data_IF_628548667901
#
_entry.id   IF_628548667901
#
_cell.length_a   1.000
_cell.length_b   1.000
_cell.length_c   1.000
_cell.angle_alpha   90.00
_cell.angle_beta   90.00
_cell.angle_gamma   90.00
#
_symmetry.space_group_name_H-M   'P 1'
#
loop_
_entity.id
_entity.type
_entity.pdbx_description
1 polymer ?
#
# COMPACT_ATOMS: atom_id res chain seq x y z
N UNK A 1 3.90 4.32 7.20
CA UNK A 1 4.97 5.74 6.52
C UNK A 1 3.99 6.82 7.02
N UNK A 2 3.12 6.96 6.14
CA UNK A 2 2.25 8.46 6.29
C UNK A 2 2.60 8.73 7.99
N UNK A 3 1.71 7.74 8.78
CA UNK A 3 1.34 8.13 10.22
C UNK A 3 2.87 8.39 10.65
N UNK A 4 3.70 7.49 10.40
CA UNK A 4 5.27 7.81 10.78
C UNK A 4 6.19 9.05 10.87
N UNK A 5 5.40 9.37 9.18
CA UNK A 5 6.02 11.21 8.83
C UNK A 5 5.58 12.23 9.56
N UNK A 6 4.20 11.78 9.63
CA UNK A 6 3.10 13.04 10.63
C UNK A 6 3.78 12.90 11.96
N UNK A 7 3.85 12.22 12.63
CA UNK A 7 4.21 12.36 14.22
C UNK A 7 5.72 13.05 14.26
N UNK A 8 6.61 13.20 13.55
CA UNK A 8 7.51 14.53 13.21
C UNK A 8 6.98 15.70 13.47
N UNK A 9 5.37 15.66 12.50
CA UNK A 9 5.32 17.08 11.84
C UNK A 9 5.48 17.50 10.54
N UNK A 10 5.81 16.29 10.10
CA UNK A 10 5.54 16.26 8.59
C UNK A 10 4.11 16.19 7.81
N UNK A 11 3.57 17.80 6.97
CA UNK A 11 2.38 17.11 6.42
C UNK A 11 2.23 16.33 5.65
N UNK A 12 1.92 15.16 5.88
CA UNK A 12 1.38 14.03 4.60
C UNK A 12 -0.29 14.41 4.28
N UNK A 13 -0.42 15.15 3.08
CA UNK A 13 -1.67 15.72 2.16
C UNK A 13 -1.86 14.38 1.10
N UNK A 14 -2.30 13.62 1.37
CA UNK A 14 -2.43 12.49 0.27
C UNK A 14 -3.44 12.05 -0.22
N UNK A 15 -3.89 12.17 -1.63
CA UNK A 15 -5.01 11.58 -2.43
C UNK A 15 -4.85 10.16 -3.01
N UNK A 16 -5.38 9.59 -2.81
CA UNK A 16 -5.33 8.03 -3.11
C UNK A 16 -6.66 7.49 -4.29
N UNK A 17 -6.64 6.42 -4.83
CA UNK A 17 -7.18 6.30 -5.76
C UNK A 17 -7.67 4.81 -5.30
N UNK A 18 -8.84 4.19 -5.66
CA UNK A 18 -9.90 3.08 -5.27
C UNK A 18 -8.44 1.82 -6.04
N UNK A 19 -8.55 0.42 -5.72
CA UNK A 19 -7.79 -0.80 -6.12
C UNK A 19 -8.68 -1.30 -7.66
N UNK A 20 -8.13 -1.60 -8.76
CA UNK A 20 -8.76 -2.09 -10.03
C UNK A 20 -7.91 -3.22 -10.33
N UNK A 21 -8.36 -3.93 -10.75
CA UNK A 21 -8.01 -5.38 -10.80
C UNK A 21 -7.57 -6.44 -10.26
N UNK A 22 -6.71 -6.91 -9.91
CA UNK A 22 -5.46 -7.24 -9.10
C UNK A 22 -4.94 -6.33 -8.04
N UNK A 23 -4.85 -4.66 -8.64
CA UNK A 23 -4.12 -3.93 -7.43
C UNK A 23 -4.93 -3.14 -6.44
N UNK A 24 -4.78 -3.35 -5.33
CA UNK A 24 -5.20 -3.13 -3.61
C UNK A 24 -5.16 -1.63 -3.85
N UNK A 25 -6.66 -0.59 -3.49
CA UNK A 25 -6.47 0.59 -3.33
C UNK A 25 -6.31 1.10 -1.38
N UNK A 26 -5.73 1.94 -1.62
CA UNK A 26 -5.23 2.53 -0.34
C UNK A 26 -6.62 2.87 0.78
N UNK A 27 -7.33 3.49 -0.92
CA UNK A 27 -9.35 3.85 -0.23
C UNK A 27 -9.87 2.27 0.31
N UNK A 28 -10.35 1.94 -0.78
CA UNK A 28 -10.55 0.33 -0.08
C UNK A 28 -10.44 0.24 0.93
N UNK A 29 -8.72 -0.12 1.56
CA UNK A 29 -8.15 -0.76 2.61
C UNK A 29 -9.02 0.28 3.50
N UNK A 30 -9.17 1.60 3.82
CA UNK A 30 -9.31 2.36 4.94
C UNK A 30 -10.80 2.66 5.18
N UNK A 31 -11.35 2.09 3.93
CA UNK A 31 -13.43 1.93 3.88
C UNK A 31 -13.64 0.70 4.94
N UNK A 32 -12.41 0.04 4.94
CA UNK A 32 -12.64 -1.52 5.62
C UNK A 32 -12.72 -0.70 7.00
N UNK A 33 -12.23 -0.16 7.70
CA UNK A 33 -12.12 0.88 9.28
C UNK A 33 -14.00 1.33 9.39
N UNK A 34 -14.69 0.81 10.01
CA UNK A 34 -16.32 0.99 10.45
C UNK A 34 -16.19 2.62 10.15
N UNK A 35 -17.13 3.37 9.84
CA UNK A 35 -17.72 5.20 9.95
C UNK A 35 -16.15 5.86 8.98
N UNK A 36 -15.30 5.30 8.12
CA UNK A 36 -13.96 5.86 7.88
C UNK A 36 -14.80 6.83 6.87
N UNK A 37 -14.40 8.51 6.32
CA UNK A 37 -14.89 8.88 5.60
C UNK A 37 -13.63 8.94 4.48
N UNK A 38 -14.32 8.95 3.23
CA UNK A 38 -12.46 9.33 2.40
C UNK A 38 -12.56 10.66 1.35
N UNK A 39 -14.06 11.06 1.76
CA UNK A 39 -14.76 12.02 1.06
C UNK A 39 -14.66 13.13 1.76
N UNK A 40 -13.92 13.83 2.31
CA UNK A 40 -13.77 15.32 2.71
C UNK A 40 -13.86 16.40 1.48
N UNK A 41 -14.47 17.48 2.16
CA UNK A 41 -14.56 18.72 1.46
C UNK A 41 -12.68 19.48 1.47
N UNK A 42 -12.49 20.49 0.16
CA UNK A 42 -11.18 20.68 0.43
C UNK A 42 -10.99 21.36 1.56
N UNK A 43 -12.00 22.17 2.50
CA UNK A 43 -12.02 23.08 3.82
C UNK A 43 -11.74 21.47 4.52
N UNK A 44 -12.38 20.50 4.54
CA UNK A 44 -12.00 20.05 5.97
C UNK A 44 -10.71 18.74 5.82
N UNK A 45 -9.95 18.96 4.41
CA UNK A 45 -9.17 18.43 3.94
C UNK A 45 -7.91 19.21 4.59
N UNK A 46 -7.93 20.55 4.58
CA UNK A 46 -7.25 21.47 4.96
C UNK A 46 -7.11 21.71 6.52
N UNK A 47 -8.02 21.67 7.22
CA UNK A 47 -8.36 21.82 8.20
C UNK A 47 -8.01 20.84 8.98
N UNK A 48 -7.77 19.18 8.60
CA UNK A 48 -7.59 17.99 9.10
C UNK A 48 -6.04 18.26 9.20
N UNK A 49 -5.39 17.93 7.63
CA UNK A 49 -3.91 18.49 7.62
C UNK A 49 -2.97 19.27 8.41
N UNK A 50 -3.92 20.51 8.28
CA UNK A 50 -3.22 21.83 9.30
C UNK A 50 -3.66 21.39 11.42
N UNK A 51 -4.35 20.70 11.44
CA UNK A 51 -4.37 20.42 12.84
C UNK A 51 -3.62 18.87 13.51
N UNK A 52 -3.58 17.73 12.28
CA UNK A 52 -2.99 16.69 12.80
C UNK A 52 -1.97 16.34 12.20
N UNK A 53 -1.91 16.99 11.06
CA UNK A 53 -0.18 16.59 10.24
C UNK A 53 -0.96 15.56 8.87
N UNK A 54 -2.15 14.67 8.68
CA UNK A 54 -2.12 13.63 8.17
C UNK A 54 -3.75 13.69 7.54
N UNK A 55 -4.16 13.76 6.37
CA UNK A 55 -5.19 12.90 5.33
C UNK A 55 -4.75 12.16 4.76
N UNK A 56 -5.82 11.33 4.47
CA UNK A 56 -5.40 10.23 3.32
C UNK A 56 -7.40 10.44 2.33
N UNK A 57 -7.37 11.24 1.09
CA UNK A 57 -9.25 11.39 0.91
C UNK A 57 -8.70 10.46 -0.78
N UNK A 58 -10.15 10.46 -1.31
CA UNK A 58 -10.12 10.05 -3.05
C UNK A 58 -9.60 11.17 -3.78
N UNK A 59 -9.33 11.04 -4.97
CA UNK A 59 -8.86 12.00 -5.82
C UNK A 59 -10.07 12.67 -6.06
N UNK A 60 -10.06 14.32 -5.69
CA UNK A 60 -11.52 15.04 -6.44
C UNK A 60 -11.00 14.98 -7.94
N UNK A 61 -11.66 14.82 -8.82
CA UNK A 61 -11.59 14.83 -10.46
C UNK A 61 -11.26 16.29 -10.76
N UNK A 62 -10.87 17.11 -10.25
CA UNK A 62 -9.98 18.56 -10.87
C UNK A 62 -8.93 18.72 -10.26
N UNK A 63 -8.26 17.62 -9.77
CA UNK A 63 -6.44 17.87 -8.99
C UNK A 63 -5.82 18.16 -10.87
N UNK A 64 -6.19 16.80 -11.56
CA UNK A 64 -5.10 16.70 -12.81
C UNK A 64 -6.12 16.64 -13.98
N UNK A 65 -7.44 17.16 -14.63
CA UNK A 65 -8.08 16.49 -15.57
C UNK A 65 -7.56 16.43 -16.56
N UNK A 66 -6.39 17.14 -17.51
CA UNK A 66 -5.67 16.58 -18.45
C UNK A 66 -5.31 15.43 -18.68
N UNK A 67 -4.74 14.76 -17.18
CA UNK A 67 -4.38 13.27 -17.05
C UNK A 67 -5.14 12.48 -16.61
N UNK A 68 -6.54 12.80 -16.18
CA UNK A 68 -7.86 11.97 -16.15
C UNK A 68 -8.11 11.39 -17.95
N UNK A 69 -8.10 12.35 -18.88
CA UNK A 69 -8.35 11.74 -20.30
C UNK A 69 -7.45 11.35 -20.86
N UNK A 70 -6.28 12.01 -20.80
CA UNK A 70 -4.85 10.98 -21.37
C UNK A 70 -4.86 9.70 -20.85
N UNK A 71 -4.98 9.42 -18.97
CA UNK A 71 -5.22 8.44 -19.05
C UNK A 71 -6.37 7.18 -19.48
N UNK A 72 -7.70 7.94 -19.39
CA UNK A 72 -8.63 7.04 -19.90
C UNK A 72 -8.14 6.75 -21.73
N UNK A 73 -7.09 7.45 -21.94
CA UNK A 73 -7.24 7.35 -23.68
C UNK A 73 -6.06 6.04 -23.69
N UNK A 74 -4.87 6.11 -22.71
CA UNK A 74 -3.82 5.05 -22.71
C UNK A 74 -4.53 3.53 -22.68
N UNK A 75 -5.88 3.56 -22.01
CA UNK A 75 -6.54 2.19 -21.86
C UNK A 75 -6.66 1.35 -23.25
N UNK A 76 -6.76 2.42 -24.33
CA UNK A 76 -7.30 1.94 -25.60
C UNK A 76 -6.73 2.14 -26.45
N UNK A 77 -5.24 2.46 -26.09
CA UNK A 77 -4.47 2.95 -27.71
C UNK A 77 -2.81 1.96 -27.43
N UNK A 78 -3.29 1.00 -26.22
CA UNK A 78 -1.78 0.06 -26.16
C UNK A 78 -0.42 1.04 -25.68
N UNK A 79 -1.33 1.90 -24.97
CA UNK A 79 0.39 2.69 -24.61
C UNK A 79 0.42 3.22 -23.15
N UNK A 80 -0.34 2.05 -22.30
CA UNK A 80 0.19 1.69 -20.85
C UNK A 80 1.64 1.91 -20.35
N UNK A 81 2.34 1.18 -21.17
CA UNK A 81 3.60 0.60 -21.02
C UNK A 81 4.80 1.85 -20.89
N UNK A 82 4.37 2.92 -21.67
CA UNK A 82 4.97 3.81 -22.04
C UNK A 82 5.77 4.74 -20.68
N UNK A 83 6.82 4.46 -20.41
CA UNK A 83 7.80 5.29 -19.66
C UNK A 83 7.39 6.90 -19.54
N UNK A 84 7.41 7.87 -20.34
CA UNK A 84 7.34 8.96 -20.55
C UNK A 84 5.62 9.01 -20.04
N UNK A 85 4.57 8.42 -20.63
CA UNK A 85 3.34 8.44 -20.12
C UNK A 85 2.98 8.13 -18.48
N UNK A 86 3.54 6.98 -17.87
CA UNK A 86 3.58 6.59 -16.80
C UNK A 86 4.13 8.30 -16.02
N UNK A 87 5.09 8.33 -16.39
CA UNK A 87 6.09 9.21 -15.63
C UNK A 87 5.33 11.01 -15.39
N UNK A 88 4.83 11.24 -16.73
CA UNK A 88 3.57 12.62 -16.81
C UNK A 88 2.54 11.93 -15.93
N UNK A 89 1.86 10.97 -15.97
CA UNK A 89 0.46 10.80 -15.25
C UNK A 89 0.72 10.73 -13.32
N UNK A 90 2.10 10.46 -12.97
CA UNK A 90 2.22 10.34 -11.73
C UNK A 90 2.55 11.44 -11.27
N UNK A 91 3.79 12.30 -12.23
CA UNK A 91 4.08 13.60 -11.77
C UNK A 91 2.98 14.56 -11.55
N UNK A 92 2.21 14.57 -12.78
CA UNK A 92 1.23 15.82 -12.62
C UNK A 92 0.62 15.71 -11.70
N UNK A 93 -0.03 14.43 -10.89
CA UNK A 93 -1.15 14.60 -9.73
C UNK A 93 -0.39 15.15 -8.85
N UNK A 94 1.02 15.03 -8.33
CA UNK A 94 1.95 15.26 -7.55
C UNK A 94 2.12 16.56 -6.91
N UNK A 95 2.88 17.18 -8.55
CA UNK A 95 2.89 18.62 -8.56
C UNK A 95 1.38 19.44 -8.32
N UNK A 96 0.83 18.96 -8.82
CA UNK A 96 -0.78 19.72 -8.52
C UNK A 96 -1.34 19.53 -7.37
N UNK A 97 -0.71 18.83 -6.63
CA UNK A 97 -1.03 18.75 -4.96
C UNK A 97 -0.48 20.19 -4.57
N UNK A 98 0.40 20.70 -4.71
CA UNK A 98 1.39 21.56 -3.91
C UNK A 98 2.48 20.90 -3.76
N UNK A 99 2.79 19.72 -3.51
CA UNK A 99 3.78 18.93 -2.35
C UNK A 99 4.74 19.86 -2.46
N UNK A 100 5.61 19.91 -1.23
CA UNK A 100 7.02 20.66 -1.49
C UNK A 100 8.22 19.59 -1.67
N UNK A 101 7.98 18.49 -1.27
CA UNK A 101 9.10 17.75 -1.74
C UNK A 101 7.92 16.21 -1.73
N UNK A 102 8.97 15.47 -3.03
CA UNK A 102 8.22 13.95 -3.54
C UNK A 102 9.01 13.13 -3.07
N UNK A 103 8.49 11.66 -2.47
CA UNK A 103 8.82 10.58 -2.34
C UNK A 103 8.66 9.63 -3.27
N UNK A 104 8.94 8.81 -4.10
CA UNK A 104 8.45 7.60 -4.95
C UNK A 104 8.89 6.19 -4.72
N UNK A 105 8.07 5.61 -4.71
CA UNK A 105 8.32 4.10 -4.55
C UNK A 105 8.17 3.40 -5.76
N UNK A 106 8.98 2.85 -6.26
CA UNK A 106 8.88 2.47 -7.69
C UNK A 106 9.43 1.02 -7.83
N UNK A 107 8.27 0.12 -7.67
CA UNK A 107 8.28 -1.52 -7.79
C UNK A 107 8.48 -2.17 -8.92
N UNK A 108 9.83 -3.23 -8.85
CA UNK A 108 10.20 -3.53 -9.60
C UNK A 108 10.06 -5.42 -9.20
N UNK A 109 9.59 -6.36 -10.36
CA UNK A 109 9.70 -7.59 -10.70
C UNK A 109 8.28 -7.57 -10.94
N UNK A 110 7.93 -9.26 -10.69
CA UNK A 110 6.72 -10.06 -11.63
C UNK A 110 5.03 -9.19 -11.06
N UNK A 111 5.04 -8.83 -9.61
CA UNK A 111 3.89 -8.42 -9.64
C UNK A 111 3.36 -6.39 -9.80
N UNK A 112 4.94 -6.27 -10.51
CA UNK A 112 5.11 -4.35 -11.09
C UNK A 112 4.67 -4.30 -12.40
N UNK A 113 4.70 -3.04 -12.82
CA UNK A 113 4.42 -2.71 -14.26
C UNK A 113 5.66 -3.05 -14.73
N UNK A 114 6.59 -2.34 -13.41
CA UNK A 114 8.82 -2.60 -13.79
C UNK A 114 9.00 -3.51 -13.76
N UNK A 115 8.83 -4.51 -15.04
CA UNK A 115 9.32 -6.12 -14.84
C UNK A 115 10.90 -6.31 -14.74
N UNK A 116 11.55 -5.42 -14.84
CA UNK A 116 13.06 -5.16 -14.84
C UNK A 116 13.97 -3.87 -13.82
N UNK A 117 14.86 -4.44 -13.44
CA UNK A 117 15.26 -2.68 -12.88
C UNK A 117 15.44 -1.71 -13.98
N UNK A 118 16.22 -2.22 -15.05
CA UNK A 118 16.80 -0.89 -16.02
C UNK A 118 15.56 -0.18 -16.62
N UNK A 119 14.22 -0.76 -16.84
CA UNK A 119 13.02 -0.10 -16.43
C UNK A 119 12.48 0.80 -16.05
N UNK A 120 12.64 0.56 -14.64
CA UNK A 120 12.45 0.93 -13.00
C UNK A 120 13.46 2.25 -13.42
N UNK A 121 14.85 1.91 -13.51
CA UNK A 121 15.76 3.09 -13.17
C UNK A 121 15.58 3.81 -14.27
N UNK A 122 15.37 3.67 -15.25
CA UNK A 122 14.78 4.66 -16.66
C UNK A 122 13.33 5.39 -16.05
N UNK A 123 12.33 5.01 -15.78
CA UNK A 123 11.33 5.70 -14.84
C UNK A 123 11.30 6.34 -13.43
N UNK A 124 12.50 5.86 -12.88
CA UNK A 124 12.88 6.60 -11.66
C UNK A 124 13.57 7.84 -12.19
N UNK A 125 14.37 7.81 -12.60
CA UNK A 125 15.55 9.01 -13.00
C UNK A 125 14.67 10.35 -14.22
N UNK A 126 13.18 9.62 -15.06
CA UNK A 126 12.76 10.29 -15.44
C UNK A 126 11.63 11.12 -14.59
N UNK A 127 11.59 10.53 -13.51
CA UNK A 127 10.52 11.22 -12.53
C UNK A 127 11.36 12.08 -11.74
N UNK A 128 12.37 11.67 -11.25
CA UNK A 128 13.16 12.66 -10.77
C UNK A 128 13.63 13.50 -11.13
N UNK A 129 14.16 13.72 -12.59
CA UNK A 129 13.86 15.40 -13.53
C UNK A 129 12.90 16.19 -13.37
N UNK A 130 11.52 15.37 -13.65
CA UNK A 130 10.95 16.09 -13.86
C UNK A 130 10.34 16.98 -12.73
N UNK A 131 10.81 16.58 -11.43
CA UNK A 131 10.98 17.15 -9.96
C UNK A 131 11.51 18.10 -10.06
N UNK A 132 13.02 17.65 -10.39
CA UNK A 132 14.21 18.74 -10.78
C UNK A 132 13.53 20.01 -11.04
N UNK A 133 13.06 19.52 -12.59
CA UNK A 133 12.77 20.58 -13.45
C UNK A 133 11.38 21.47 -12.64
N UNK A 134 10.74 21.26 -11.84
CA UNK A 134 9.69 21.73 -11.21
C UNK A 134 10.03 22.36 -10.04
N UNK A 135 11.37 22.44 -9.54
CA UNK A 135 11.73 23.03 -8.26
C UNK A 135 11.21 22.13 -7.50
N UNK A 136 10.98 20.89 -6.97
CA UNK A 136 10.46 20.44 -6.12
C UNK A 136 11.41 18.89 -5.88
N UNK A 137 12.03 19.09 -4.79
CA UNK A 137 13.21 18.09 -4.41
C UNK A 137 12.40 16.55 -4.60
N UNK A 138 12.94 15.76 -5.01
CA UNK A 138 12.26 14.68 -5.31
C UNK A 138 13.32 13.11 -5.27
N UNK A 139 12.81 11.81 -4.56
CA UNK A 139 13.80 10.98 -4.30
C UNK A 139 12.94 9.94 -5.30
N UNK A 140 13.62 8.71 -5.61
CA UNK A 140 12.79 7.96 -5.97
C UNK A 140 13.70 6.64 -5.70
N UNK A 141 12.86 5.65 -4.91
CA UNK A 141 13.24 4.33 -4.42
C UNK A 141 13.11 3.01 -5.25
N UNK A 142 13.90 2.28 -5.74
CA UNK A 142 13.24 1.10 -6.07
C UNK A 142 12.97 0.17 -4.94
N UNK A 143 12.03 -0.87 -5.49
CA UNK A 143 11.63 -1.50 -4.59
C UNK A 143 11.32 -2.92 -4.59
N UNK A 144 11.52 -4.08 -4.15
CA UNK A 144 11.52 -5.71 -4.76
C UNK A 144 10.06 -5.66 -4.98
N UNK A 145 9.22 -6.31 -5.88
CA UNK A 145 7.76 -7.13 -6.08
C UNK A 145 7.77 -8.43 -6.91
N UNK A 146 8.76 -9.20 -6.40
CA UNK A 146 8.89 -10.53 -7.10
C UNK A 146 7.67 -11.21 -6.01
N UNK A 147 7.56 -11.05 -5.19
CA UNK A 147 6.57 -11.50 -3.63
C UNK A 147 5.40 -10.51 -3.57
N UNK A 148 4.28 -10.46 -2.76
CA UNK A 148 3.63 -9.40 -1.90
C UNK A 148 4.44 -8.91 -1.24
N UNK A 149 4.20 -7.69 -0.85
CA UNK A 149 5.10 -7.20 0.27
C UNK A 149 3.66 -7.05 1.18
N UNK A 150 5.00 -7.92 2.53
CA UNK A 150 3.92 -7.64 3.93
C UNK A 150 3.54 -9.18 3.73
N UNK A 151 2.58 -9.86 4.26
CA UNK A 151 1.91 -11.14 4.25
C UNK A 151 0.31 -10.79 4.42
N UNK A 152 -0.09 -9.85 4.41
CA UNK A 152 -1.66 -9.90 4.23
C UNK A 152 -2.03 -9.15 2.94
N UNK A 153 -2.74 -9.58 2.10
CA UNK A 153 -3.57 -9.60 0.85
C UNK A 153 -5.21 -9.51 0.42
N UNK A 154 -5.61 -8.07 0.91
CA UNK A 154 -6.88 -7.89 1.01
C UNK A 154 -7.34 -6.51 1.42
N UNK A 155 -8.06 -6.08 2.03
CA UNK A 155 -8.36 -5.15 2.58
C UNK A 155 -8.07 -4.57 4.54
N UNK A 156 -9.59 -5.50 5.10
CA UNK A 156 -9.27 -5.14 6.41
C UNK A 156 -7.83 -5.81 7.00
N UNK A 157 -7.43 -6.74 6.37
CA UNK A 157 -6.57 -7.52 6.77
C UNK A 157 -5.30 -6.93 6.68
N UNK A 158 -5.10 -6.17 5.35
CA UNK A 158 -3.61 -5.33 5.26
C UNK A 158 -4.13 -4.23 6.20
N UNK A 159 -5.12 -3.33 6.65
CA UNK A 159 -5.34 -2.52 7.65
C UNK A 159 -4.46 -3.20 8.90
N UNK A 160 -5.22 -4.34 9.32
CA UNK A 160 -4.78 -4.99 10.30
C UNK A 160 -3.20 -4.95 10.51
N UNK A 161 -2.58 -5.45 9.34
CA UNK A 161 -1.23 -5.77 9.05
C UNK A 161 -0.37 -4.65 9.71
N UNK A 162 -1.04 -3.23 8.98
CA UNK A 162 -0.65 -1.98 9.01
C UNK A 162 -0.43 -1.36 10.39
N UNK A 163 -1.57 -1.56 11.23
CA UNK A 163 -1.30 -1.30 12.85
C UNK A 163 -0.53 -2.39 13.36
N UNK A 164 -0.27 -3.86 12.99
CA UNK A 164 0.65 -4.37 13.80
C UNK A 164 2.24 -3.53 13.29
N UNK A 165 2.21 -3.57 12.76
CA UNK A 165 3.26 -2.75 11.87
C UNK A 165 3.95 -1.71 12.98
N UNK A 166 3.06 -0.72 12.73
CA UNK A 166 2.85 0.73 13.50
C UNK A 166 3.12 0.05 15.37
N UNK A 167 2.63 -1.10 15.49
CA UNK A 167 2.75 -1.53 17.35
C UNK A 167 4.55 -2.14 17.34
N UNK A 168 4.99 -2.59 16.01
CA UNK A 168 6.33 -3.01 16.18
C UNK A 168 6.23 -4.72 16.30
N UNK A 169 4.77 -4.90 15.28
CA UNK A 169 4.63 -6.99 15.28
C UNK A 169 4.53 -6.98 13.52
N UNK A 170 4.91 -6.31 12.80
CA UNK A 170 4.36 -6.17 11.91
C UNK A 170 5.90 -7.01 10.84
N UNK A 171 5.41 -7.81 9.69
CA UNK A 171 5.84 -8.52 8.60
C UNK A 171 7.56 -7.38 8.79
N UNK A 172 8.57 -8.53 8.88
CA UNK A 172 9.98 -7.53 8.45
C UNK A 172 10.16 -7.15 7.03
N UNK A 173 9.93 -7.53 5.87
CA UNK A 173 10.06 -6.73 4.70
C UNK A 173 9.30 -5.57 4.40
N UNK A 174 7.73 -5.71 5.27
CA UNK A 174 6.68 -4.62 5.13
C UNK A 174 7.69 -3.57 6.15
N UNK A 175 8.13 -3.34 7.31
CA UNK A 175 8.75 -2.68 8.72
C UNK A 175 9.65 -1.92 7.57
N UNK A 176 10.44 -3.13 7.60
CA UNK A 176 11.93 -2.17 6.82
C UNK A 176 11.63 -1.32 6.07
N UNK A 177 10.60 -1.53 4.89
CA UNK A 177 10.39 -0.50 3.57
C UNK A 177 9.53 0.13 4.39
N UNK A 178 8.71 0.34 5.42
CA UNK A 178 8.30 1.56 6.37
C UNK A 178 8.92 2.36 6.78
N UNK A 179 10.18 2.12 7.23
CA UNK A 179 11.33 2.56 7.79
C UNK A 179 11.79 3.43 7.12
N UNK A 180 12.43 2.90 5.85
CA UNK A 180 13.33 3.25 4.56
C UNK A 180 12.85 4.61 4.20
N UNK A 181 11.09 4.50 3.68
CA UNK A 181 10.85 5.75 3.39
C UNK A 181 10.04 6.58 3.93
N UNK A 182 10.32 6.22 5.45
CA UNK A 182 9.92 7.43 6.56
C UNK A 182 11.32 8.01 7.13
N UNK A 183 12.84 7.56 6.88
CA UNK A 183 13.74 7.99 6.79
C UNK A 183 13.85 8.92 5.53
N UNK A 184 13.37 8.40 4.58
CA UNK A 184 13.93 9.21 3.20
C UNK A 184 13.01 10.85 3.60
N UNK A 185 11.97 10.63 3.91
CA UNK A 185 10.76 11.92 3.62
C UNK A 185 11.43 12.12 4.59
N UNK A 186 11.99 11.74 5.88
CA UNK A 186 12.25 13.00 7.31
C UNK A 186 13.28 13.82 6.60
N UNK A 187 14.88 12.75 5.61
CA UNK A 187 15.54 14.05 5.59
C UNK A 187 15.34 14.97 3.87
N UNK A 188 14.33 14.48 3.46
CA UNK A 188 14.06 15.39 2.29
C UNK A 188 12.74 16.78 2.65
N UNK A 189 12.37 16.18 3.87
CA UNK A 189 11.48 17.74 4.54
C UNK A 189 12.40 18.56 5.29
N UNK A 190 13.37 18.01 5.72
CA UNK A 190 14.61 18.83 6.37
C UNK A 190 14.37 18.61 8.03
N UNK A 191 13.69 17.59 8.30
CA UNK A 191 13.53 17.27 9.63
C UNK A 191 14.90 16.83 10.30
N UNK A 192 16.04 15.72 9.66
CA UNK A 192 17.32 15.05 9.94
C UNK A 192 17.61 15.29 8.66
N UNK A 193 19.42 15.69 8.49
CA UNK A 193 20.43 15.28 7.51
C UNK A 193 20.91 14.03 8.08
N UNK A 194 21.08 13.63 9.09
CA UNK A 194 21.72 12.30 8.82
C UNK A 194 20.93 11.27 8.57
N UNK A 195 21.28 10.67 8.16
CA UNK A 195 20.68 9.06 7.68
C UNK A 195 20.41 8.37 9.00
N UNK A 196 21.13 7.60 9.64
CA UNK A 196 21.42 6.75 10.37
C UNK A 196 20.57 7.84 11.92
N UNK A 197 20.44 8.93 11.99
CA UNK A 197 19.90 9.35 12.68
C UNK A 197 18.36 9.39 13.12
N UNK A 198 18.16 9.74 11.56
CA UNK A 198 17.00 9.53 11.09
C UNK A 198 15.92 8.50 11.39
N UNK A 199 16.39 7.17 11.30
CA UNK A 199 16.34 5.92 10.85
C UNK A 199 16.21 6.07 12.12
N UNK A 200 16.87 5.59 13.18
CA UNK A 200 17.00 5.67 14.75
C UNK A 200 15.76 6.53 15.69
N UNK A 201 15.27 7.83 14.63
CA UNK A 201 14.43 8.54 15.00
C UNK A 201 12.74 7.86 14.69
N UNK A 202 12.77 7.36 13.65
CA UNK A 202 11.91 6.09 13.38
C UNK A 202 11.51 4.89 13.76
N UNK A 203 12.66 4.33 14.27
CA UNK A 203 12.49 2.77 15.00
C UNK A 203 12.24 3.48 16.10
N UNK A 204 12.57 4.30 17.08
CA UNK A 204 12.01 5.01 17.96
C UNK A 204 10.60 5.38 18.09
N UNK A 205 10.05 5.98 17.32
CA UNK A 205 8.35 6.21 17.01
C UNK A 205 7.58 5.18 16.74
N UNK A 206 7.95 3.71 16.20
CA UNK A 206 7.31 2.41 16.01
C UNK A 206 7.85 1.80 17.61
N UNK A 207 8.85 1.94 18.27
CA UNK A 207 8.45 1.37 19.83
C UNK A 207 7.93 1.97 20.55
N UNK A 208 7.75 3.23 20.81
CA UNK A 208 7.18 4.31 21.29
C UNK A 208 5.88 4.23 20.92
N UNK A 209 4.74 3.96 20.00
CA UNK A 209 3.41 3.50 19.58
C UNK A 209 2.96 4.97 18.98
N UNK A 210 3.92 6.16 18.89
CA UNK A 210 3.55 7.50 18.00
C UNK A 210 2.97 7.36 16.82
N UNK A 211 3.45 6.68 16.13
CA UNK A 211 2.89 6.19 14.25
C UNK A 211 1.04 5.76 15.22
N UNK A 212 0.98 4.90 16.25
CA UNK A 212 0.15 4.19 16.49
C UNK A 212 -1.24 5.52 16.76
N UNK A 213 -0.74 5.91 17.70
CA UNK A 213 -1.42 6.99 17.99
C UNK A 213 -2.00 8.73 17.00
N UNK A 214 -0.82 8.80 16.12
CA UNK A 214 -0.99 9.19 14.82
C UNK A 214 -2.21 8.67 13.94
N UNK A 215 -2.05 7.60 13.73
CA UNK A 215 -3.37 7.09 12.89
C UNK A 215 -4.75 6.61 13.72
N UNK A 216 -4.78 6.75 15.13
CA UNK A 216 -5.54 6.85 16.03
C UNK A 216 -6.70 7.83 15.36
N UNK A 217 -5.76 9.38 15.89
CA UNK A 217 -6.50 10.22 15.63
C UNK A 217 -6.56 10.38 13.82
N UNK A 218 -6.01 10.13 12.85
CA UNK A 218 -6.64 9.99 11.50
C UNK A 218 -7.90 9.41 11.07
N UNK A 219 -7.78 8.31 12.34
CA UNK A 219 -9.26 7.17 12.17
C UNK A 219 -10.67 8.27 12.50
N UNK A 220 -10.04 9.33 13.52
CA UNK A 220 -11.34 9.59 14.59
C UNK A 220 -11.87 10.75 14.18
N UNK A 221 -10.84 11.73 13.35
CA UNK A 221 -10.93 12.85 12.12
C UNK A 221 -11.49 12.38 11.02
N UNK A 222 -11.65 11.51 10.49
CA UNK A 222 -12.06 10.85 8.91
C UNK A 222 -13.47 10.51 9.79
N UNK A 223 -14.16 10.30 10.84
CA UNK A 223 -14.90 9.70 11.10
C UNK A 223 -15.36 8.08 11.53
N UNK A 224 -13.99 7.49 11.62
CA UNK A 224 -13.92 5.97 11.47
C UNK A 224 -13.84 5.61 13.22
N UNK A 225 -14.01 4.56 13.48
CA UNK A 225 -14.24 3.98 14.80
C UNK A 225 -12.75 3.78 15.33
N UNK A 226 -12.11 4.28 15.90
CA UNK A 226 -10.47 4.66 16.31
C UNK A 226 -10.05 3.37 17.32
N UNK A 227 -11.62 2.47 17.91
CA UNK A 227 -11.11 1.14 18.54
C UNK A 227 -10.32 0.11 17.82
N UNK A 228 -11.06 -0.10 16.66
CA UNK A 228 -10.39 -0.96 15.44
C UNK A 228 -8.11 -1.40 15.74
N UNK A 229 -8.15 -0.48 16.08
CA UNK A 229 -6.76 -0.49 16.90
C UNK A 229 -6.14 -1.28 18.05
N UNK A 230 -7.39 -1.53 18.34
CA UNK A 230 -7.20 -2.36 19.53
C UNK A 230 -7.92 -3.62 19.45
N UNK A 231 -8.94 -3.62 18.83
CA UNK A 231 -10.08 -4.80 18.64
C UNK A 231 -10.81 -5.21 17.45
N UNK A 232 -9.59 -5.82 16.92
CA UNK A 232 -9.89 -6.69 15.31
C UNK A 232 -11.09 -7.01 15.27
N UNK A 233 -12.11 -7.58 16.30
CA UNK A 233 -13.39 -8.03 15.49
C UNK A 233 -14.38 -6.99 15.43
N UNK A 234 -13.88 -5.54 15.80
CA UNK A 234 -14.84 -4.58 14.64
C UNK A 234 -14.61 -4.20 13.15
N UNK A 235 -13.46 -5.21 12.55
CA UNK A 235 -13.59 -5.34 11.08
C UNK A 235 -14.67 -6.58 10.78
N UNK A 236 -15.02 -6.43 9.04
CA UNK A 236 -16.05 -7.15 8.93
C UNK A 236 -15.15 -8.56 8.93
N UNK A 237 -15.27 -9.47 8.95
CA UNK A 237 -15.01 -11.04 9.39
C UNK A 237 -15.61 -11.96 8.89
N UNK A 238 -14.50 -12.52 7.75
CA UNK A 238 -14.82 -13.55 6.78
C UNK A 238 -15.45 -15.07 7.45
N UNK A 239 -16.85 -15.78 6.62
CA UNK A 239 -17.30 -16.73 7.38
C UNK A 239 -16.40 -17.54 7.34
N UNK A 240 -15.48 -17.99 6.30
CA UNK A 240 -14.26 -19.43 6.40
C UNK A 240 -13.21 -18.90 6.58
N UNK A 241 -12.73 -19.66 6.87
CA UNK A 241 -10.99 -19.14 7.17
C UNK A 241 -10.35 -20.92 6.69
N UNK A 242 -9.54 -20.90 6.20
CA UNK A 242 -8.95 -22.09 5.37
C UNK A 242 -7.81 -22.02 5.04
N UNK A 243 -7.13 -23.38 5.59
CA UNK A 243 -5.22 -22.97 6.10
C UNK A 243 -5.13 -23.71 4.79
N UNK A 244 -3.95 -23.69 3.89
CA UNK A 244 -3.14 -24.63 2.75
C UNK A 244 -2.38 -24.48 3.52
N UNK A 245 -1.77 -26.11 4.07
CA UNK A 245 -0.45 -26.95 4.26
C UNK A 245 0.18 -27.19 3.12
N UNK A 246 1.45 -27.00 3.48
CA UNK A 246 2.88 -27.79 2.62
C UNK A 246 2.40 -29.46 3.13
N UNK A 247 2.39 -30.11 1.71
CA UNK A 247 1.97 -31.77 1.25
C UNK A 247 3.35 -32.35 1.36
N UNK A 248 4.52 -31.51 0.86
CA UNK A 248 5.41 -32.31 0.58
C UNK A 248 5.66 -32.80 2.65
N UNK A 249 6.58 -34.43 2.31
CA UNK A 249 7.35 -35.11 2.98
C UNK A 249 8.99 -34.54 3.14
N UNK A 250 9.57 -33.55 3.13
CA UNK A 250 10.73 -33.77 2.91
C UNK A 250 10.80 -32.02 3.43
N UNK A 251 12.19 -31.13 4.34
CA UNK A 251 11.86 -29.58 4.27
C UNK A 251 12.69 -29.56 2.86
N UNK A 252 11.90 -28.39 2.87
CA UNK A 252 12.56 -27.58 1.25
C UNK A 252 12.39 -26.43 1.93
N UNK A 253 12.88 -25.31 0.39
CA UNK A 253 12.45 -23.93 0.76
C UNK A 253 11.73 -23.41 0.00
N UNK A 254 11.47 -22.22 -0.15
CA UNK A 254 10.41 -21.49 -0.73
C UNK A 254 10.77 -20.54 -1.71
N UNK A 255 11.15 -20.86 -3.15
CA UNK A 255 11.90 -20.55 -4.02
C UNK A 255 11.22 -19.47 -4.87
N UNK A 256 9.62 -19.25 -5.27
CA UNK A 256 9.49 -18.28 -5.83
C UNK A 256 7.88 -18.33 -5.47
N UNK A 257 7.23 -17.36 -5.13
CA UNK A 257 5.70 -16.35 -5.01
C UNK A 257 5.38 -15.81 -6.14
N UNK A 258 4.36 -16.11 -6.65
CA UNK A 258 4.11 -14.93 -7.56
C UNK A 258 3.04 -14.22 -7.34
N UNK A 259 3.44 -12.80 -7.10
CA UNK A 259 2.70 -11.74 -6.89
C UNK A 259 1.56 -11.20 -7.29
N UNK A 260 1.60 -11.17 -8.71
CA UNK A 260 0.44 -10.90 -9.84
C UNK A 260 -0.96 -12.44 -9.39
N UNK A 261 -0.25 -13.88 -9.58
CA UNK A 261 -1.21 -14.20 -8.96
C UNK A 261 -1.82 -14.58 -7.65
N UNK A 262 -1.58 -14.55 -6.82
CA UNK A 262 -1.59 -13.92 -5.68
C UNK A 262 -2.52 -12.60 -5.09
N UNK A 263 -2.56 -12.16 -6.03
CA UNK A 263 -3.23 -10.30 -5.82
C UNK A 263 -4.77 -10.99 -6.82
N UNK A 264 -4.69 -11.33 -8.03
CA UNK A 264 -5.80 -12.45 -8.43
C UNK A 264 -6.48 -12.69 -8.18
N UNK A 265 -5.67 -13.93 -7.32
CA UNK A 265 -6.86 -14.81 -6.19
C UNK A 265 -6.93 -14.07 -5.43
N UNK A 266 -6.22 -12.81 -4.53
CA UNK A 266 -7.96 -12.27 -3.79
C UNK A 266 -8.55 -11.67 -4.54
N UNK A 267 -8.60 -10.84 -5.67
CA UNK A 267 -9.38 -10.13 -6.19
C UNK A 267 -10.56 -11.19 -6.67
N UNK A 268 -10.29 -12.31 -6.74
CA UNK A 268 -11.40 -13.66 -7.14
C UNK A 268 -12.60 -14.06 -5.74
N UNK A 269 -11.83 -13.84 -4.98
CA UNK A 269 -12.32 -13.70 -3.67
C UNK A 269 -13.15 -12.57 -3.61
N UNK A 270 -12.94 -11.53 -3.82
CA UNK A 270 -13.74 -10.22 -3.51
C UNK A 270 -13.36 -9.07 -2.70
N UNK A 271 -12.18 -9.37 -2.79
CA UNK A 271 -11.08 -8.33 -2.12
C UNK A 271 -10.80 -7.19 -3.40
N UNK A 272 -10.58 -7.50 -4.24
CA UNK A 272 -10.49 -6.07 -5.41
C UNK A 272 -11.56 -6.37 -6.45
N UNK A 273 -11.79 -5.64 -7.81
CA UNK A 273 -12.71 -5.70 -8.62
C UNK A 273 -12.40 -5.89 -9.80
N UNK A 274 -13.00 -6.60 -10.86
CA UNK A 274 -13.06 -6.94 -12.02
C UNK A 274 -13.59 -5.83 -13.19
N UNK A 275 -14.22 -5.28 -12.03
CA UNK A 275 -15.31 -3.99 -13.25
C UNK A 275 -15.77 -2.39 -12.12
N UNK A 276 -15.62 -1.81 -12.64
CA UNK A 276 -16.04 -0.23 -11.46
C UNK A 276 -17.29 -0.68 -10.82
N UNK A 277 -17.79 -1.27 -11.25
CA UNK A 277 -19.56 -1.50 -10.72
C UNK A 277 -19.61 -2.52 -9.44
N UNK A 278 -18.34 -3.61 -9.10
CA UNK A 278 -18.31 -4.53 -8.47
C UNK A 278 -18.31 -3.91 -7.14
N UNK A 279 -18.90 -4.21 -6.01
CA UNK A 279 -18.71 -3.77 -4.59
C UNK A 279 -17.44 -4.80 -4.41
N UNK A 280 -16.91 -4.43 -3.38
CA UNK A 280 -15.60 -4.95 -2.73
C UNK A 280 -16.06 -5.75 -1.17
N UNK A 281 -15.51 -7.00 -1.36
CA UNK A 281 -15.55 -7.06 0.58
C UNK A 281 -14.50 -6.91 1.40
N UNK A 282 -14.83 -6.35 2.22
CA UNK A 282 -13.33 -6.09 3.18
C UNK A 282 -13.07 -7.12 4.08
N UNK A 283 -13.55 -8.18 4.30
CA UNK A 283 -13.52 -9.43 5.07
C UNK A 283 -12.52 -10.21 4.37
N UNK A 284 -12.60 -10.45 3.04
CA UNK A 284 -11.96 -11.58 2.41
C UNK A 284 -10.54 -11.16 2.00
N UNK A 285 -9.53 -11.76 1.78
CA UNK A 285 -8.20 -11.82 1.39
C UNK A 285 -7.40 -13.35 2.01
N UNK A 286 -5.78 -12.80 1.56
CA UNK A 286 -5.16 -14.13 1.52
C UNK A 286 -3.94 -13.90 2.62
N UNK A 287 -3.66 -14.42 3.41
CA UNK A 287 -2.25 -14.33 4.39
C UNK A 287 -1.60 -15.39 3.63
N UNK A 288 -0.18 -14.97 3.94
CA UNK A 288 1.05 -15.55 3.31
C UNK A 288 1.94 -15.90 4.86
N UNK A 289 1.85 -17.48 4.67
CA UNK A 289 2.64 -17.50 6.73
C UNK A 289 4.10 -17.56 5.94
N UNK A 290 4.26 -18.40 4.57
CA UNK A 290 6.39 -17.92 3.90
C UNK A 290 5.82 -17.17 3.65
N UNK A 291 7.04 -16.90 3.08
CA UNK A 291 8.00 -15.86 2.40
C UNK A 291 9.33 -16.32 1.60
N UNK A 292 9.39 -16.01 -0.01
CA UNK A 292 10.71 -16.58 -0.58
C UNK A 292 12.08 -16.45 0.25
N UNK A 293 12.71 -17.88 0.67
CA UNK A 293 13.84 -17.89 1.28
C UNK A 293 13.56 -18.67 2.53
N UNK A 294 12.22 -18.56 2.88
CA UNK A 294 11.76 -19.22 4.41
C UNK A 294 11.83 -21.14 3.93
N UNK A 295 12.02 -21.67 5.06
CA UNK A 295 12.14 -23.22 4.82
C UNK A 295 10.48 -24.22 5.15
N UNK A 296 10.06 -24.92 4.59
CA UNK A 296 9.16 -24.98 4.47
C UNK A 296 9.21 -26.93 5.30
N UNK A 297 9.00 -27.24 6.08
CA UNK A 297 9.08 -28.26 6.92
C UNK A 297 7.46 -28.69 6.63
N UNK A 298 7.32 -30.24 6.84
CA UNK A 298 6.13 -31.23 6.28
C UNK A 298 4.99 -30.35 7.77
N UNK A 299 4.01 -30.28 6.44
CA UNK A 299 3.08 -29.25 7.41
C UNK A 299 2.67 -28.31 7.89
N UNK A 300 3.58 -27.82 7.48
CA UNK A 300 3.80 -25.69 7.68
C UNK A 300 2.25 -25.15 6.74
N UNK A 301 2.09 -24.39 7.44
CA UNK A 301 0.69 -23.63 6.67
C UNK A 301 1.54 -22.84 5.86
N UNK A 302 0.86 -22.56 4.59
CA UNK A 302 1.68 -21.81 3.44
C UNK A 302 0.80 -20.46 3.44
N UNK A 303 -0.52 -20.93 3.76
CA UNK A 303 -1.67 -19.77 3.15
C UNK A 303 -3.23 -19.81 4.14
N UNK A 304 -3.28 -18.79 4.88
CA UNK A 304 -4.48 -18.96 5.60
C UNK A 304 -5.51 -18.01 4.13
N UNK A 305 -6.61 -18.58 3.57
CA UNK A 305 -7.65 -18.10 2.83
C UNK A 305 -9.11 -17.65 3.35
N UNK A 306 -9.20 -16.25 3.58
CA UNK A 306 -10.45 -15.64 4.56
C UNK A 306 -11.35 -15.08 3.49
N UNK A 307 -12.58 -15.99 3.37
CA UNK A 307 -13.34 -16.90 2.46
C UNK A 307 -15.09 -15.82 2.81
N UNK A 308 -15.86 -15.56 1.94
CA UNK A 308 -16.98 -15.35 1.78
C UNK A 308 -17.95 -16.53 0.76
N UNK A 309 -16.93 -17.47 0.29
CA UNK A 309 -17.98 -18.18 -0.55
C UNK A 309 -17.89 -18.24 -2.13
N UNK A 310 -17.06 -16.68 -2.45
CA UNK A 310 -16.63 -16.32 -3.80
C UNK A 310 -15.64 -16.80 -3.92
N UNK A 311 -15.96 -17.82 -5.36
CA UNK A 311 -15.19 -18.11 -6.11
C UNK A 311 -13.48 -18.62 -5.18
N UNK A 312 -14.00 -19.66 -3.76
CA UNK A 312 -13.28 -20.18 -3.08
C UNK A 312 -12.38 -21.09 -3.73
N UNK A 313 -12.71 -22.06 -4.12
CA UNK A 313 -12.35 -23.03 -4.92
C UNK A 313 -11.02 -23.19 -6.41
N UNK A 314 -11.86 -21.89 -6.86
CA UNK A 314 -10.66 -21.22 -8.04
C UNK A 314 -9.18 -20.40 -7.61
N UNK A 315 -9.48 -19.61 -6.22
CA UNK A 315 -8.69 -19.01 -5.62
C UNK A 315 -7.80 -19.85 -5.02
N UNK A 316 -8.12 -20.59 -4.15
CA UNK A 316 -7.21 -21.90 -3.72
C UNK A 316 -6.68 -22.51 -4.64
N UNK A 317 -6.71 -23.05 -6.45
CA UNK A 317 -6.24 -23.69 -7.14
C UNK A 317 -5.16 -22.69 -7.44
N UNK A 318 -5.59 -21.14 -7.63
CA UNK A 318 -4.43 -20.06 -8.23
C UNK A 318 -3.37 -19.77 -7.32
N UNK A 319 -3.58 -20.09 -6.07
CA UNK A 319 -2.66 -20.17 -4.66
C UNK A 319 -1.63 -21.18 -4.70
N UNK A 320 -2.07 -21.94 -5.10
CA UNK A 320 -1.61 -23.46 -5.24
C UNK A 320 -0.55 -23.56 -6.09
N UNK A 321 -0.67 -23.19 -7.69
CA UNK A 321 -0.42 -23.37 -8.91
C UNK A 321 0.92 -22.23 -8.97
#
# INVERSE_FOLDING_TARGET
VGQLAASFGVKMAKMSGRGLGHTGGTLDKLESIPGYNIELTPQEFFKQVNNIGISIIGQTANVAPADKLLYALRDVTATVDSIPLIASSIMSKKLASGADSIVLDVKVGSGAFMKNVDSARCLAKTMVELGRLAKKPTIATLTNMEQPLGCAIGNAIEVIEAIETLKGHGPKDFTELCIDFTTEILMVAGIEKDEKVARSMVEDAIHSGKGVEKFREMISWQGGNPNVIDDYTLFAQANEIIDLDFEGTSPCYVERIDALKIGEAAMLLGAGRSTKEEAIDPAVGIYLHKKIGDVLNPNDTLVTIYSNGKNTEEAVKMVLD
#
